data_IF_048374786578
#
_entry.id   IF_048374786578
#
_cell.length_a   1.000
_cell.length_b   1.000
_cell.length_c   1.000
_cell.angle_alpha   90.00
_cell.angle_beta   90.00
_cell.angle_gamma   90.00
#
_symmetry.space_group_name_H-M   'P 1'
#
loop_
_entity.id
_entity.type
_entity.pdbx_description
1 polymer ?
#
# COMPACT_ATOMS: atom_id res chain seq x y z
N UNK A 1 7.34 -3.98 -7.70
CA UNK A 1 6.76 -4.98 -7.48
C UNK A 1 6.33 -5.96 -5.74
N UNK A 2 7.28 -5.45 -4.99
CA UNK A 2 7.68 -5.84 -3.75
C UNK A 2 6.60 -5.02 -2.84
N UNK A 3 6.51 -3.50 -3.76
CA UNK A 3 6.16 -2.53 -2.47
C UNK A 3 4.73 -2.43 -2.23
N UNK A 4 4.06 -3.39 -3.53
CA UNK A 4 2.52 -3.43 -3.04
C UNK A 4 1.93 -4.23 -2.19
N UNK A 5 2.89 -5.49 -2.33
CA UNK A 5 2.06 -6.09 -1.06
C UNK A 5 2.77 -6.20 -0.09
N UNK A 6 3.96 -4.96 0.63
CA UNK A 6 4.32 -4.55 1.63
C UNK A 6 3.69 -3.63 2.33
N UNK A 7 2.86 -2.48 1.39
CA UNK A 7 1.88 -1.62 1.48
C UNK A 7 0.97 -2.49 2.53
N UNK A 8 0.25 -3.26 1.71
CA UNK A 8 -1.39 -4.16 2.26
C UNK A 8 -0.44 -4.62 3.48
N UNK A 9 0.36 -5.42 3.87
CA UNK A 9 0.97 -5.48 5.12
C UNK A 9 0.13 -4.60 6.08
N UNK A 10 1.17 -3.36 5.93
CA UNK A 10 0.97 -1.85 7.11
C UNK A 10 -0.27 -1.85 6.96
N UNK A 11 -1.33 -1.72 5.84
CA UNK A 11 -2.97 -1.16 5.87
C UNK A 11 -3.56 -2.11 6.25
N UNK A 12 -3.68 -3.51 5.99
CA UNK A 12 -4.66 -4.39 6.02
C UNK A 12 -4.31 -6.02 6.56
N UNK A 13 -3.04 -5.48 6.73
CA UNK A 13 -2.74 -7.40 7.26
C UNK A 13 -2.92 -8.22 5.95
N UNK A 14 -2.08 -7.96 4.78
CA UNK A 14 -2.67 -8.28 3.69
C UNK A 14 -3.70 -8.54 3.27
N UNK A 15 -4.65 -7.64 3.61
CA UNK A 15 -6.16 -7.90 2.79
C UNK A 15 -7.06 -8.36 4.04
N UNK A 16 -6.80 -8.83 5.15
CA UNK A 16 -7.56 -9.49 5.82
C UNK A 16 -8.65 -8.56 6.49
N UNK A 17 -8.17 -7.14 6.50
CA UNK A 17 -8.93 -6.53 7.20
C UNK A 17 -9.25 -5.38 6.17
N UNK A 18 -10.00 -5.49 5.23
CA UNK A 18 -10.35 -4.36 4.22
C UNK A 18 -11.42 -3.67 4.91
N UNK A 19 -11.12 -1.99 4.50
CA UNK A 19 -12.42 -1.41 4.85
C UNK A 19 -13.37 -1.62 3.66
N UNK A 20 -12.68 -1.57 2.56
CA UNK A 20 -13.68 -1.76 1.25
C UNK A 20 -13.72 -2.84 0.83
N UNK A 21 -14.27 -3.62 -0.30
CA UNK A 21 -13.80 -4.92 -0.64
C UNK A 21 -12.39 -4.43 -1.36
N UNK A 22 -11.77 -5.56 -2.02
CA UNK A 22 -10.80 -5.99 -1.85
C UNK A 22 -9.38 -4.49 -2.09
N UNK A 23 -9.74 -3.72 -1.08
CA UNK A 23 -9.21 -2.48 -1.01
C UNK A 23 -8.16 -2.96 0.35
N UNK A 24 -7.31 -3.62 0.03
CA UNK A 24 -6.26 -3.71 1.05
C UNK A 24 -4.84 -2.99 1.45
N UNK A 25 -5.01 -1.44 0.64
CA UNK A 25 -3.69 -0.90 0.66
C UNK A 25 -3.96 0.65 1.44
N UNK A 26 -5.41 0.91 1.88
CA UNK A 26 -6.33 2.35 2.13
C UNK A 26 -6.39 3.51 1.16
N UNK A 27 -6.29 2.53 0.06
CA UNK A 27 -6.46 3.61 -1.30
C UNK A 27 -8.22 4.64 -1.14
N UNK A 28 -8.07 5.47 -0.25
CA UNK A 28 -9.39 6.13 -0.39
C UNK A 28 -10.36 5.03 0.61
N UNK A 29 -11.15 5.72 -0.75
CA UNK A 29 -12.54 4.94 -0.35
C UNK A 29 -12.82 3.70 -1.30
N UNK A 30 -12.01 3.62 -2.69
CA UNK A 30 -11.93 3.03 -3.28
C UNK A 30 -12.37 1.50 -3.36
N UNK A 31 -12.82 0.73 -4.35
CA UNK A 31 -13.25 -0.58 -4.00
C UNK A 31 -13.23 -1.56 -5.44
N UNK A 32 -12.68 -2.89 -5.64
CA UNK A 32 -12.75 -3.44 -6.79
C UNK A 32 -13.61 -4.94 -6.68
N UNK A 33 -13.99 -5.55 -8.14
CA UNK A 33 -14.90 -6.55 -7.74
C UNK A 33 -13.33 -7.82 -7.61
N UNK A 34 -12.05 -7.72 -7.85
CA UNK A 34 -11.00 -8.80 -7.77
C UNK A 34 -10.12 -8.56 -7.31
N UNK A 35 -9.45 -9.24 -6.88
CA UNK A 35 -7.86 -9.00 -6.04
C UNK A 35 -7.20 -8.71 -7.71
N UNK A 36 -6.96 -9.24 -8.43
CA UNK A 36 -6.69 -9.30 -9.86
C UNK A 36 -6.54 -7.63 -10.24
N UNK A 37 -7.90 -7.04 -10.06
CA UNK A 37 -8.30 -5.70 -10.40
C UNK A 37 -7.60 -4.76 -9.37
N UNK A 38 -8.14 -5.06 -8.32
CA UNK A 38 -7.52 -3.98 -7.33
C UNK A 38 -5.33 -4.01 -7.32
N UNK A 39 -5.00 -5.49 -7.27
CA UNK A 39 -3.57 -4.99 -7.38
C UNK A 39 -3.22 -4.35 -8.49
N UNK A 40 -3.44 -4.01 -10.06
CA UNK A 40 -3.51 -3.59 -10.98
C UNK A 40 -3.76 -2.53 -10.61
N UNK A 41 -4.53 -2.11 -9.86
CA UNK A 41 -4.84 -0.61 -10.10
C UNK A 41 -4.29 0.21 -9.05
N UNK A 42 -3.93 -1.05 -7.62
CA UNK A 42 -2.49 -0.32 -6.63
C UNK A 42 -1.41 0.33 -7.56
N UNK A 43 -0.70 -0.81 -8.48
CA UNK A 43 0.68 -0.95 -8.74
C UNK A 43 0.63 0.16 -9.84
N UNK A 44 -0.49 0.56 -10.35
CA UNK A 44 -0.27 1.64 -11.44
C UNK A 44 -0.88 2.55 -10.97
N UNK A 45 -1.49 3.16 -9.69
CA UNK A 45 -1.21 3.85 -8.89
C UNK A 45 -0.01 4.77 -8.34
N UNK A 46 0.38 3.81 -7.63
CA UNK A 46 2.40 3.95 -6.93
C UNK A 46 3.00 4.29 -8.18
N UNK A 47 3.17 3.74 -9.32
CA UNK A 47 3.89 4.24 -10.75
C UNK A 47 3.51 5.89 -10.72
N UNK A 48 2.25 5.96 -10.68
CA UNK A 48 1.78 7.56 -11.42
C UNK A 48 2.70 8.58 -10.33
N UNK A 49 1.49 7.91 -8.88
CA UNK A 49 1.92 9.10 -8.24
C UNK A 49 3.26 8.77 -7.17
N UNK A 50 3.82 7.46 -6.69
CA UNK A 50 5.03 7.57 -5.42
C UNK A 50 6.11 6.87 -5.99
N UNK A 51 6.37 6.41 -8.01
CA UNK A 51 7.40 6.05 -8.30
C UNK A 51 7.62 4.71 -8.06
N UNK A 52 9.00 3.97 -7.64
CA UNK A 52 8.75 2.28 -7.59
C UNK A 52 9.48 2.08 -6.27
N UNK A 53 9.82 3.39 -5.78
CA UNK A 53 10.84 3.24 -4.28
C UNK A 53 9.95 3.71 -3.00
N UNK A 54 10.31 2.55 -2.09
CA UNK A 54 9.83 3.52 -0.31
C UNK A 54 10.66 4.31 -0.09
N UNK A 55 10.21 6.32 -0.07
CA UNK A 55 10.69 7.04 0.10
C UNK A 55 10.32 7.35 1.61
N UNK A 56 10.96 8.46 1.89
CA UNK A 56 10.42 9.42 3.33
C UNK A 56 9.30 9.88 2.59
N UNK A 57 9.33 10.60 1.36
CA UNK A 57 8.41 11.63 0.89
C UNK A 57 7.40 10.72 0.77
N UNK A 58 7.28 9.55 -0.21
CA UNK A 58 6.22 8.80 -0.46
C UNK A 58 5.34 8.42 0.96
N UNK A 59 6.00 7.98 2.21
CA UNK A 59 5.62 7.63 3.13
C UNK A 59 4.82 8.96 3.21
N UNK A 60 5.15 10.35 3.58
CA UNK A 60 4.43 11.60 4.11
C UNK A 60 3.54 11.55 3.36
N UNK A 61 3.30 11.09 1.78
CA UNK A 61 2.49 10.95 1.11
C UNK A 61 0.68 10.32 1.18
N UNK A 62 1.22 9.06 1.64
CA UNK A 62 0.61 8.18 1.66
C UNK A 62 -0.18 8.39 3.21
N UNK A 63 0.74 8.36 4.21
CA UNK A 63 -0.14 8.58 5.54
C UNK A 63 0.68 9.71 6.31
N UNK A 64 -0.16 10.88 5.81
CA UNK A 64 0.72 12.25 6.37
C UNK A 64 1.00 12.20 8.16
N UNK A 65 -0.23 11.55 8.88
CA UNK A 65 0.45 11.89 10.33
C UNK A 65 0.62 10.52 11.04
N UNK A 66 1.12 9.53 10.31
CA UNK A 66 1.61 8.75 11.15
C UNK A 66 2.78 8.24 9.81
N UNK A 67 3.21 8.57 9.13
CA UNK A 67 4.50 8.47 8.02
C UNK A 67 5.14 7.59 8.89
N UNK A 68 5.93 7.77 9.96
CA UNK A 68 7.42 7.05 10.29
C UNK A 68 6.85 5.66 10.76
N UNK A 69 5.63 5.57 11.42
CA UNK A 69 5.44 3.69 11.56
C UNK A 69 5.09 3.49 10.34
N UNK A 70 4.25 3.92 9.55
CA UNK A 70 4.12 3.43 8.06
C UNK A 70 5.38 3.27 7.20
N UNK A 71 6.03 3.96 7.59
CA UNK A 71 7.54 3.80 6.75
C UNK A 71 8.49 2.60 7.47
N UNK A 72 8.71 2.73 8.41
CA UNK A 72 9.26 1.51 9.20
C UNK A 72 8.40 -0.04 9.17
N UNK A 73 7.17 0.19 9.06
CA UNK A 73 6.78 -0.93 8.77
C UNK A 73 6.87 -1.39 7.88
N UNK A 74 5.95 -0.67 6.97
CA UNK A 74 6.48 -1.56 5.44
C UNK A 74 8.02 -1.43 4.82
N UNK A 75 8.84 -0.84 5.18
CA UNK A 75 10.18 -1.15 4.86
C UNK A 75 10.38 -2.47 5.35
N UNK A 76 10.37 -2.83 6.75
CA UNK A 76 10.61 -4.05 7.42
C UNK A 76 10.05 -5.37 6.69
N UNK A 77 8.85 -4.90 5.89
CA UNK A 77 7.89 -5.93 5.16
C UNK A 77 9.01 -6.45 3.83
N UNK A 78 9.04 -5.14 3.22
CA UNK A 78 10.17 -5.21 1.81
C UNK A 78 11.24 -5.99 2.32
N UNK A 79 12.21 -5.80 3.34
CA UNK A 79 13.25 -6.54 3.76
C UNK A 79 12.89 -8.05 3.82
N UNK A 80 11.72 -8.54 4.04
CA UNK A 80 10.71 -9.96 4.27
C UNK A 80 10.58 -10.75 2.65
N UNK A 81 10.27 -9.54 1.60
CA UNK A 81 9.61 -10.17 0.64
C UNK A 81 11.26 -10.48 -0.63
#
# INVERSE_FOLDING_TARGET
PRWSPAISYTESSKGRNCFRPHNAWGWGSSSWGSWEEAINAHVRGLARGYGYTISVEAAKKYCPPNWKHWYDTTLAQMNLI
#
